data_IF_030577138491
#
_entry.id   IF_030577138491
#
_cell.length_a   1.000
_cell.length_b   1.000
_cell.length_c   1.000
_cell.angle_alpha   90.00
_cell.angle_beta   90.00
_cell.angle_gamma   90.00
#
_symmetry.space_group_name_H-M   'P 1'
#
loop_
_entity.id
_entity.type
_entity.pdbx_description
1 polymer ?
#
# COMPACT_ATOMS: atom_id res chain seq x y z
N UNK A 1 -19.90 13.41 -4.31
CA UNK A 1 -18.96 13.34 -2.84
C UNK A 1 -18.83 12.47 -2.83
N UNK A 2 -17.07 12.32 -3.18
CA UNK A 2 -16.63 10.99 -2.45
C UNK A 2 -15.49 11.03 -1.88
N UNK A 3 -15.12 12.01 -1.04
CA UNK A 3 -14.37 12.28 -0.13
C UNK A 3 -14.56 11.68 1.34
N UNK A 4 -15.40 10.86 1.33
CA UNK A 4 -15.77 10.00 2.78
C UNK A 4 -14.91 8.52 2.18
N UNK A 5 -14.79 8.20 0.85
CA UNK A 5 -14.26 7.00 0.19
C UNK A 5 -12.56 7.16 0.48
N UNK A 6 -12.07 7.95 0.56
CA UNK A 6 -10.68 8.46 1.15
C UNK A 6 -9.97 7.98 2.69
N UNK A 7 -9.34 7.27 2.72
CA UNK A 7 -9.14 6.46 4.12
C UNK A 7 -7.32 5.93 3.95
N UNK A 8 -6.50 6.37 5.04
CA UNK A 8 -5.32 6.03 5.55
C UNK A 8 -5.95 4.96 6.73
N UNK A 9 -5.59 3.82 6.86
CA UNK A 9 -5.38 3.16 7.87
C UNK A 9 -3.64 2.76 8.63
N UNK A 10 -3.25 2.85 9.54
CA UNK A 10 -1.77 2.75 9.72
C UNK A 10 -1.86 2.52 11.42
N UNK A 11 -1.74 0.98 11.54
CA UNK A 11 -1.75 0.48 12.98
C UNK A 11 -3.02 0.67 13.29
N UNK A 12 -3.10 0.96 14.52
CA UNK A 12 -4.37 1.62 15.43
C UNK A 12 -5.26 2.89 14.96
N UNK A 13 -4.66 3.54 14.07
CA UNK A 13 -5.34 4.95 13.67
C UNK A 13 -5.85 4.87 12.13
N UNK A 14 -6.96 5.24 12.15
CA UNK A 14 -7.34 6.14 10.42
C UNK A 14 -7.13 7.14 10.38
N UNK A 15 -7.29 7.83 9.30
CA UNK A 15 -7.00 8.96 8.55
C UNK A 15 -8.38 9.11 7.77
N UNK A 16 -8.66 10.53 8.20
CA UNK A 16 -9.91 10.59 7.23
C UNK A 16 -9.99 12.42 6.92
N UNK A 17 -11.19 12.93 5.93
CA UNK A 17 -11.28 13.89 5.50
C UNK A 17 -10.16 14.51 4.92
N UNK A 18 -9.97 13.82 3.58
CA UNK A 18 -9.01 14.32 2.10
C UNK A 18 -9.10 15.69 2.27
N UNK A 19 -7.58 16.38 2.17
CA UNK A 19 -7.22 17.89 1.68
C UNK A 19 -6.59 17.73 0.55
N UNK A 20 -5.49 16.94 0.39
CA UNK A 20 -4.90 17.47 -1.12
C UNK A 20 -4.05 15.48 -1.39
N UNK A 21 -3.66 15.60 -2.61
CA UNK A 21 -2.26 15.02 -2.84
C UNK A 21 -1.70 15.91 -3.58
N UNK A 22 -0.32 15.46 -3.09
CA UNK A 22 0.70 16.24 -3.90
C UNK A 22 2.35 14.97 -4.12
N UNK A 23 2.92 15.23 -5.28
CA UNK A 23 4.44 15.10 -5.55
C UNK A 23 5.28 15.70 -5.18
N UNK A 24 5.17 16.95 -4.54
CA UNK A 24 5.90 17.76 -4.38
C UNK A 24 6.34 17.39 -2.63
N UNK A 25 7.53 16.73 -2.29
CA UNK A 25 7.88 16.70 -1.47
C UNK A 25 7.98 17.35 -0.12
N UNK A 26 8.68 18.94 -0.83
CA UNK A 26 8.39 19.79 -0.19
C UNK A 26 7.16 20.03 1.17
N UNK A 27 6.41 19.58 0.81
CA UNK A 27 4.97 20.02 1.18
C UNK A 27 4.93 18.51 2.63
N UNK A 28 6.05 17.67 2.75
CA UNK A 28 6.11 17.43 3.84
C UNK A 28 6.85 18.37 5.43
N UNK A 29 7.11 19.06 4.96
CA UNK A 29 7.53 20.03 5.68
C UNK A 29 6.31 20.73 6.85
N UNK A 30 5.38 21.13 6.33
CA UNK A 30 4.23 21.27 6.30
C UNK A 30 3.36 20.61 7.43
N UNK A 31 3.06 20.95 8.69
CA UNK A 31 2.54 20.02 9.72
C UNK A 31 1.20 19.39 9.27
N UNK A 32 0.98 18.44 9.48
CA UNK A 32 -0.42 17.42 8.55
C UNK A 32 0.15 16.05 9.12
N UNK A 33 -0.98 15.29 9.04
CA UNK A 33 -0.71 13.82 8.98
C UNK A 33 -0.58 13.63 7.45
N UNK A 34 0.17 12.82 6.90
CA UNK A 34 0.63 12.33 5.63
C UNK A 34 1.11 10.70 5.44
N UNK A 35 -0.30 10.60 4.61
CA UNK A 35 -0.15 8.85 3.79
C UNK A 35 0.63 9.18 2.94
N UNK A 36 2.31 8.53 2.72
CA UNK A 36 3.14 8.54 1.81
C UNK A 36 3.31 7.40 0.77
N UNK A 37 3.65 7.14 -0.37
CA UNK A 37 3.85 6.33 -1.20
C UNK A 37 5.12 6.77 -2.24
N UNK A 38 6.18 5.91 -2.16
CA UNK A 38 6.78 5.85 -3.09
C UNK A 38 7.22 4.64 -4.35
N UNK A 39 7.50 4.87 -5.35
CA UNK A 39 7.94 3.37 -6.43
C UNK A 39 9.63 3.34 -6.11
N UNK A 40 9.75 2.15 -6.56
CA UNK A 40 11.36 1.66 -6.37
C UNK A 40 12.38 2.83 -7.70
N UNK A 41 11.38 2.99 -8.62
CA UNK A 41 12.29 4.21 -9.24
C UNK A 41 12.27 5.58 -9.05
N UNK A 42 11.78 5.92 -7.75
CA UNK A 42 11.71 7.35 -7.20
C UNK A 42 10.66 8.27 -7.31
N UNK A 43 9.17 7.79 -7.54
CA UNK A 43 8.63 8.55 -7.47
C UNK A 43 7.66 8.54 -6.41
N UNK A 44 7.40 9.67 -6.28
CA UNK A 44 7.09 10.46 -5.11
C UNK A 44 5.54 10.76 -4.84
N UNK A 45 4.50 10.62 -3.96
CA UNK A 45 3.08 10.52 -4.14
C UNK A 45 3.10 10.77 -2.44
N UNK A 46 2.14 12.13 -2.02
CA UNK A 46 1.89 12.23 -0.64
C UNK A 46 0.46 12.55 -0.68
N UNK A 47 -0.43 12.10 0.46
CA UNK A 47 -2.16 12.25 0.12
C UNK A 47 -2.54 12.77 2.33
N UNK A 48 -3.00 13.89 2.10
CA UNK A 48 -3.08 14.66 3.89
C UNK A 48 -4.13 14.46 3.81
N UNK A 49 -4.16 14.24 5.19
CA UNK A 49 -5.39 13.65 5.83
C UNK A 49 -5.47 15.07 6.58
N UNK A 50 -7.44 14.98 7.38
CA UNK A 50 -7.01 16.18 9.05
C UNK A 50 -7.68 14.99 9.83
N UNK A 51 -8.42 14.33 9.64
CA UNK A 51 -9.68 13.88 10.91
C UNK A 51 -8.61 12.51 11.46
N UNK A 52 -7.90 12.74 12.55
CA UNK A 52 -6.78 11.68 12.76
C UNK A 52 -7.18 11.01 13.86
N UNK A 53 -8.18 9.60 14.40
CA UNK A 53 -8.59 8.95 15.69
C UNK A 53 -8.15 7.52 15.50
N UNK A 54 -8.41 6.98 16.26
CA UNK A 54 -8.34 5.37 16.49
C UNK A 54 -9.15 5.05 16.02
N UNK A 55 -8.66 3.43 15.00
CA UNK A 55 -9.78 3.14 14.15
C UNK A 55 -11.06 2.68 14.60
N UNK A 56 -12.04 2.81 13.96
CA UNK A 56 -13.67 2.64 14.11
C UNK A 56 -14.09 1.90 12.93
N UNK A 57 -14.45 0.67 12.70
CA UNK A 57 -14.63 -0.04 12.09
C UNK A 57 -16.41 0.40 11.74
N UNK A 58 -17.15 1.11 12.74
CA UNK A 58 -18.35 1.31 12.32
C UNK A 58 -18.75 2.61 11.69
N UNK A 59 -17.62 3.19 12.43
CA UNK A 59 -17.19 5.03 11.20
C UNK A 59 -16.42 4.47 9.76
N UNK A 60 -15.96 3.62 9.82
CA UNK A 60 -15.49 3.17 8.16
C UNK A 60 -17.22 2.66 7.59
N UNK A 61 -17.68 1.83 7.98
CA UNK A 61 -19.22 1.79 7.01
C UNK A 61 -20.18 2.71 7.17
N UNK A 62 -19.72 3.43 8.06
CA UNK A 62 -20.68 4.85 8.01
C UNK A 62 -20.64 5.89 6.77
N UNK A 63 -18.71 6.02 6.48
CA UNK A 63 -18.29 6.81 5.70
C UNK A 63 -18.31 5.86 3.87
N UNK A 64 -19.00 4.93 3.96
CA UNK A 64 -19.01 4.31 2.61
C UNK A 64 -18.00 3.38 2.65
N UNK A 65 -17.70 2.76 3.35
CA UNK A 65 -16.75 1.59 3.52
C UNK A 65 -17.23 0.21 3.41
N UNK A 66 -17.34 -0.83 2.15
CA UNK A 66 -18.12 -2.09 2.64
C UNK A 66 -16.81 -2.70 3.23
N UNK A 67 -17.00 -3.38 4.47
CA UNK A 67 -16.72 -4.27 5.13
C UNK A 67 -16.47 -5.90 4.79
N UNK A 68 -17.55 -5.89 3.78
CA UNK A 68 -17.69 -7.37 2.78
C UNK A 68 -16.29 -7.42 2.21
N UNK A 69 -15.70 -8.85 2.36
CA UNK A 69 -14.39 -9.07 1.47
C UNK A 69 -14.90 -10.59 0.69
N UNK A 70 -14.85 -10.16 -0.92
CA UNK A 70 -14.84 -11.22 -1.88
C UNK A 70 -13.71 -12.07 -1.82
N UNK A 71 -13.12 -13.41 -1.84
CA UNK A 71 -11.64 -13.92 -2.47
C UNK A 71 -11.79 -13.92 -3.42
N UNK A 72 -10.87 -14.25 -4.09
CA UNK A 72 -10.16 -13.89 -4.77
C UNK A 72 -9.78 -15.59 -5.51
N UNK A 73 -10.26 -16.41 -6.33
CA UNK A 73 -9.59 -17.48 -6.23
C UNK A 73 -8.79 -18.20 -6.40
N UNK A 74 -7.87 -19.34 -6.26
CA UNK A 74 -6.56 -18.94 -5.91
C UNK A 74 -5.88 -19.56 -7.50
N UNK A 75 -6.81 -20.33 -8.36
CA UNK A 75 -6.40 -20.36 -9.54
C UNK A 75 -6.78 -19.22 -11.00
N UNK A 76 -7.26 -18.24 -9.99
CA UNK A 76 -7.15 -16.93 -11.09
C UNK A 76 -5.64 -16.06 -10.92
N UNK A 77 -4.77 -16.20 -10.16
CA UNK A 77 -3.44 -15.67 -10.02
C UNK A 77 -2.61 -15.99 -11.05
N UNK A 78 -2.16 -15.09 -11.84
CA UNK A 78 -1.02 -15.66 -12.44
C UNK A 78 0.06 -15.05 -11.62
N UNK A 79 1.20 -15.88 -12.42
CA UNK A 79 2.55 -15.16 -11.71
C UNK A 79 3.26 -14.44 -12.98
N UNK A 80 3.87 -13.41 -12.76
CA UNK A 80 5.03 -12.81 -13.62
C UNK A 80 6.25 -13.31 -14.58
N UNK A 81 6.65 -14.57 -13.89
CA UNK A 81 7.57 -15.66 -14.09
C UNK A 81 7.33 -16.99 -13.69
N UNK A 82 7.50 -18.19 -14.09
CA UNK A 82 7.43 -19.13 -13.87
C UNK A 82 8.39 -19.18 -12.75
N UNK A 83 8.05 -20.33 -12.38
CA UNK A 83 9.46 -21.53 -10.71
C UNK A 83 10.86 -21.33 -11.82
N UNK A 84 10.57 -21.98 -13.62
CA UNK A 84 12.09 -21.93 -14.02
C UNK A 84 12.70 -20.67 -14.31
N UNK A 85 11.99 -20.40 -14.67
CA UNK A 85 12.45 -18.79 -14.99
C UNK A 85 13.09 -17.77 -13.86
N UNK A 86 12.59 -17.78 -12.92
CA UNK A 86 13.08 -17.29 -11.25
C UNK A 86 13.87 -17.97 -10.57
N UNK A 87 13.99 -19.02 -10.99
CA UNK A 87 15.22 -20.14 -10.58
C UNK A 87 16.31 -19.56 -11.68
N UNK A 88 16.30 -19.61 -12.68
CA UNK A 88 17.27 -19.11 -13.42
C UNK A 88 17.85 -17.93 -13.59
N UNK A 89 17.10 -17.03 -12.96
CA UNK A 89 16.96 -15.59 -12.67
C UNK A 89 17.92 -15.48 -12.11
N UNK A 90 17.56 -16.70 -10.76
CA UNK A 90 18.69 -16.60 -9.40
C UNK A 90 19.78 -16.89 -9.68
N UNK A 91 20.41 -17.72 -10.41
CA UNK A 91 21.57 -18.42 -10.57
C UNK A 91 22.38 -17.43 -11.45
N UNK A 92 21.69 -17.00 -12.82
CA UNK A 92 22.29 -15.62 -13.21
C UNK A 92 23.16 -13.96 -12.36
N UNK A 93 22.04 -14.12 -11.33
CA UNK A 93 22.22 -13.23 -10.55
C UNK A 93 23.51 -13.82 -9.40
N UNK A 94 23.50 -14.78 -9.28
CA UNK A 94 24.54 -15.05 -8.49
C UNK A 94 25.98 -15.64 -8.96
N UNK A 95 25.91 -16.06 -10.47
CA UNK A 95 27.34 -15.78 -11.04
C UNK A 95 27.83 -14.23 -11.62
N UNK A 96 26.94 -13.47 -11.51
CA UNK A 96 27.51 -12.00 -11.89
C UNK A 96 27.65 -11.46 -10.38
N UNK A 97 27.11 -11.99 -9.31
CA UNK A 97 27.89 -11.85 -7.90
C UNK A 97 28.86 -12.17 -7.88
N UNK A 98 29.52 -13.98 -8.35
CA UNK A 98 30.44 -13.91 -8.15
C UNK A 98 31.97 -13.65 -8.87
N UNK A 99 31.22 -13.28 -10.37
CA UNK A 99 32.28 -12.29 -11.43
C UNK A 99 32.73 -10.82 -10.66
N UNK A 100 32.09 -10.71 -9.50
CA UNK A 100 32.15 -9.27 -9.11
C UNK A 100 31.42 -7.94 -9.51
N UNK A 101 30.09 -8.26 -10.92
CA UNK A 101 30.06 -7.46 -11.18
C UNK A 101 28.79 -6.73 -10.40
N UNK A 102 27.94 -7.49 -9.43
CA UNK A 102 26.83 -6.68 -8.82
C UNK A 102 27.35 -7.87 -7.32
N UNK A 103 26.77 -6.69 -6.25
CA UNK A 103 27.58 -6.80 -4.70
C UNK A 103 26.26 -7.42 -4.33
N UNK A 104 24.86 -6.81 -4.49
CA UNK A 104 23.85 -7.50 -4.03
C UNK A 104 22.13 -6.91 -4.89
N UNK A 105 21.69 -7.90 -5.52
CA UNK A 105 20.64 -7.54 -6.26
C UNK A 105 19.40 -8.43 -5.16
N UNK A 106 18.05 -7.70 -5.59
CA UNK A 106 16.56 -8.21 -5.15
C UNK A 106 16.25 -8.93 -6.31
N UNK A 107 15.41 -9.83 -6.28
CA UNK A 107 15.01 -10.53 -7.29
C UNK A 107 13.24 -10.79 -6.72
N UNK A 108 12.41 -10.18 -7.24
CA UNK A 108 10.84 -10.00 -7.03
C UNK A 108 10.31 -10.48 -8.29
N UNK A 109 8.75 -11.51 -7.35
CA UNK A 109 7.88 -11.73 -8.99
C UNK A 109 6.85 -11.25 -8.55
N UNK A 110 5.79 -10.78 -9.58
CA UNK A 110 4.76 -10.27 -8.71
C UNK A 110 3.67 -11.60 -9.25
N UNK A 111 2.40 -11.35 -8.64
CA UNK A 111 1.44 -12.36 -9.08
C UNK A 111 -0.08 -11.10 -8.85
N UNK A 112 -0.71 -11.26 -9.87
CA UNK A 112 -1.80 -10.61 -10.44
C UNK A 112 -2.66 -11.31 -10.52
N UNK A 113 -4.38 -11.29 -9.77
CA UNK A 113 -5.31 -12.10 -10.46
C UNK A 113 -6.40 -10.36 -11.00
N UNK A 114 -7.26 -10.90 -12.48
CA UNK A 114 -8.45 -10.33 -12.95
C UNK A 114 -9.16 -9.88 -11.41
N UNK A 115 -10.13 -8.72 -11.38
CA UNK A 115 -11.21 -8.46 -10.29
C UNK A 115 -12.58 -8.70 -11.29
N UNK A 116 -12.96 -9.55 -10.94
CA UNK A 116 -14.78 -9.84 -10.83
C UNK A 116 -15.72 -9.34 -10.28
N UNK A 117 -15.04 -8.43 -9.23
CA UNK A 117 -15.53 -7.85 -8.68
C UNK A 117 -14.92 -6.53 -7.78
N UNK A 118 -15.44 -5.38 -7.48
CA UNK A 118 -14.28 -4.97 -6.75
C UNK A 118 -13.85 -4.91 -5.51
N UNK A 119 -12.45 -4.64 -5.51
CA UNK A 119 -11.92 -5.05 -4.79
C UNK A 119 -11.79 -3.76 -3.39
N UNK A 120 -12.60 -4.08 -1.97
CA UNK A 120 -12.84 -3.44 -0.73
C UNK A 120 -11.17 -3.43 -0.30
N UNK A 121 -10.14 -2.52 0.16
CA UNK A 121 -9.20 -2.00 0.82
C UNK A 121 -9.13 -2.43 1.89
N UNK A 122 -10.11 -1.68 2.90
CA UNK A 122 -10.72 -2.05 3.92
C UNK A 122 -11.14 -3.23 4.52
N UNK A 123 -12.09 -3.92 3.48
CA UNK A 123 -12.45 -5.28 4.03
C UNK A 123 -11.32 -6.44 4.30
N UNK A 124 -10.29 -6.07 3.13
CA UNK A 124 -8.76 -6.62 2.85
C UNK A 124 -8.12 -6.73 3.68
N UNK A 125 -7.83 -5.27 4.31
CA UNK A 125 -6.74 -4.89 5.28
C UNK A 125 -7.57 -5.83 6.75
N UNK A 126 -9.15 -5.60 7.23
CA UNK A 126 -9.36 -6.74 8.02
C UNK A 126 -8.92 -7.97 7.96
N UNK A 127 -9.58 -8.29 6.85
CA UNK A 127 -9.03 -9.75 6.73
C UNK A 127 -7.40 -10.24 6.94
N UNK A 128 -6.33 -9.16 5.95
CA UNK A 128 -5.36 -9.60 6.51
C UNK A 128 -4.85 -9.45 8.13
N UNK A 129 -5.25 -8.38 9.05
CA UNK A 129 -4.86 -8.02 10.50
C UNK A 129 -5.16 -9.47 11.64
N UNK A 130 -6.34 -10.04 10.93
CA UNK A 130 -6.49 -11.32 11.29
C UNK A 130 -5.89 -12.92 11.60
N UNK A 131 -5.17 -12.80 10.24
CA UNK A 131 -4.68 -14.07 9.29
C UNK A 131 -2.68 -13.82 9.32
N UNK A 132 -2.69 -12.20 9.24
CA UNK A 132 -1.05 -12.16 9.09
C UNK A 132 -1.01 -10.51 9.53
N UNK A 133 -1.02 -10.87 10.92
CA UNK A 133 -0.62 -9.39 11.77
C UNK A 133 0.44 -9.03 11.85
N UNK A 134 0.54 -7.60 11.46
CA UNK A 134 2.10 -7.08 11.17
C UNK A 134 2.11 -5.77 11.89
N UNK A 135 3.34 -5.50 12.61
CA UNK A 135 3.44 -4.29 13.14
C UNK A 135 3.66 -2.53 12.51
N UNK A 136 3.25 -2.72 11.19
CA UNK A 136 2.87 -1.32 10.58
C UNK A 136 1.90 -2.27 9.34
N UNK A 137 0.94 -2.81 9.71
CA UNK A 137 -0.63 -3.40 8.75
C UNK A 137 -0.77 -1.59 8.51
N UNK A 138 -1.15 -1.94 7.15
CA UNK A 138 -1.91 -0.11 6.49
C UNK A 138 -2.67 -0.32 5.53
N UNK A 139 -3.42 0.18 5.15
CA UNK A 139 -4.18 0.44 3.88
C UNK A 139 -4.24 2.00 3.52
N UNK A 140 -4.20 1.93 2.18
CA UNK A 140 -4.73 3.54 1.86
C UNK A 140 -5.63 3.18 0.61
N UNK A 141 -6.57 4.15 0.56
CA UNK A 141 -7.57 4.10 -0.26
C UNK A 141 -8.03 5.90 -0.76
N UNK A 142 -7.46 6.19 -1.71
CA UNK A 142 -7.71 7.66 -2.48
C UNK A 142 -8.43 7.36 -3.77
N UNK A 143 -9.66 7.67 -3.76
CA UNK A 143 -9.86 7.95 -5.73
C UNK A 143 -9.45 8.32 -6.39
N UNK A 144 -9.30 8.13 -7.73
CA UNK A 144 -9.18 8.90 -8.84
C UNK A 144 -9.16 10.12 -8.80
N UNK A 145 -10.50 10.69 -8.61
CA UNK A 145 -10.66 12.37 -8.52
C UNK A 145 -10.28 13.52 -7.75
N UNK A 146 -10.05 12.46 -6.53
CA UNK A 146 -8.44 13.33 -5.81
C UNK A 146 -7.22 12.94 -5.44
N UNK A 147 -6.73 11.72 -6.01
CA UNK A 147 -5.39 11.52 -6.14
C UNK A 147 -4.65 11.84 -6.96
N UNK A 148 -5.18 12.48 -8.27
CA UNK A 148 -4.20 13.33 -9.40
C UNK A 148 -4.20 12.37 -10.69
N UNK A 149 -4.49 10.54 -9.99
CA UNK A 149 -4.03 9.50 -10.97
C UNK A 149 -5.25 9.07 -12.12
N UNK A 150 -5.20 8.44 -12.93
CA UNK A 150 -5.96 8.22 -13.57
C UNK A 150 -7.15 7.08 -13.04
N UNK A 151 -6.61 6.17 -12.21
CA UNK A 151 -7.36 5.06 -10.95
C UNK A 151 -7.53 5.40 -9.56
N UNK A 152 -7.66 4.74 -8.73
CA UNK A 152 -7.62 4.82 -7.57
C UNK A 152 -6.49 4.59 -6.97
N UNK A 153 -6.11 5.23 -5.98
CA UNK A 153 -4.81 4.33 -5.31
C UNK A 153 -5.75 3.74 -4.19
N UNK A 154 -4.93 2.38 -4.11
CA UNK A 154 -5.67 0.85 -3.42
C UNK A 154 -4.38 0.30 -3.02
N UNK A 155 -3.90 0.53 -1.75
CA UNK A 155 -3.13 -0.37 -0.79
C UNK A 155 -3.22 -0.85 0.19
N UNK A 156 -2.79 -2.07 -0.15
CA UNK A 156 -2.64 -3.10 1.40
C UNK A 156 -1.44 -3.57 1.62
N UNK A 157 -0.83 -3.21 3.00
CA UNK A 157 0.45 -3.89 3.15
C UNK A 157 0.13 -4.48 4.77
N UNK A 158 0.98 -5.84 4.83
CA UNK A 158 1.01 -6.42 6.28
C UNK A 158 2.70 -6.40 6.28
N UNK A 159 3.38 -5.39 6.61
CA UNK A 159 4.48 -5.44 6.54
C UNK A 159 5.41 -5.66 7.76
N UNK A 160 6.10 -6.40 8.27
CA UNK A 160 7.04 -6.49 9.37
C UNK A 160 8.06 -5.30 9.76
N UNK A 161 8.44 -4.65 8.62
CA UNK A 161 9.63 -4.02 8.36
C UNK A 161 9.25 -2.43 8.50
N UNK A 162 9.99 -1.43 9.44
CA UNK A 162 10.19 0.11 9.60
C UNK A 162 11.22 0.34 8.30
N UNK A 163 10.76 0.83 7.27
CA UNK A 163 11.69 1.77 6.76
C UNK A 163 12.20 3.01 7.13
N UNK A 164 11.84 3.66 7.57
CA UNK A 164 12.65 5.09 8.13
C UNK A 164 11.03 5.53 9.49
N UNK A 165 11.73 6.07 11.02
CA UNK A 165 11.34 6.47 11.72
C UNK A 165 11.93 7.49 12.57
N UNK A 166 10.89 8.62 12.69
CA UNK A 166 11.93 9.91 13.32
C UNK A 166 11.34 10.84 14.05
N UNK A 167 11.53 10.62 15.13
CA UNK A 167 11.04 11.37 16.63
C UNK A 167 11.76 12.82 16.48
N UNK A 168 11.18 13.79 17.63
CA UNK A 168 12.14 15.02 18.15
C UNK A 168 12.91 15.82 16.92
N UNK A 169 12.00 16.15 16.08
CA UNK A 169 12.47 17.32 15.39
C UNK A 169 13.16 18.61 15.93
N UNK A 170 14.33 18.80 16.30
CA UNK A 170 14.65 19.81 17.20
C UNK A 170 14.87 21.29 15.83
#
# INVERSE_FOLDING_TARGET
>A
MTQGLAVAIFGSFMATNFVEATTDVSKLDEAGWWAVTQTFEGEFQAFRFTDIEPLDLNKLAELGHDLSHNSIAVQNWTSSMSRSEYVDAVESIRQDIARGWVYQANLCRVLSAPLEADLNVVAFWKLLSQHNPAPYLSALQVPASLSGFAKDVRIVSASPELFLSRHDQV
#
